data_IF_642638007448
#
_entry.id   IF_642638007448
#
_cell.length_a   1.000
_cell.length_b   1.000
_cell.length_c   1.000
_cell.angle_alpha   90.00
_cell.angle_beta   90.00
_cell.angle_gamma   90.00
#
_symmetry.space_group_name_H-M   'P 1'
#
loop_
_entity.id
_entity.type
_entity.pdbx_description
1 polymer ?
#
# COMPACT_ATOMS: atom_id res chain seq x y z
N UNK A 1 5.29 -0.27 47.70
CA UNK A 1 6.33 -0.71 46.35
C UNK A 1 5.10 -1.25 45.50
N UNK A 2 4.28 -0.12 44.86
CA UNK A 2 3.30 -0.46 43.88
C UNK A 2 3.98 -1.04 42.72
N UNK A 3 3.45 -2.20 41.67
CA UNK A 3 3.55 -2.66 40.75
C UNK A 3 3.15 -1.51 39.57
N UNK A 4 4.38 -0.71 39.46
CA UNK A 4 4.28 0.37 37.95
C UNK A 4 3.63 -0.74 36.96
N UNK A 5 2.25 -0.79 36.72
CA UNK A 5 1.85 -1.46 35.41
C UNK A 5 2.32 -0.70 34.15
N UNK A 6 2.65 -0.88 32.81
CA UNK A 6 3.07 -0.72 32.12
C UNK A 6 2.55 -0.18 30.92
N UNK A 7 3.18 0.87 30.64
CA UNK A 7 2.03 1.79 29.24
C UNK A 7 0.94 1.30 28.49
N UNK A 8 1.57 0.28 28.15
CA UNK A 8 -0.19 -0.73 27.22
C UNK A 8 -0.96 -1.40 28.20
N UNK A 9 -0.69 -1.72 28.88
CA UNK A 9 -2.14 -1.88 30.10
C UNK A 9 -3.21 -0.66 30.29
N UNK A 10 -2.60 0.87 30.52
CA UNK A 10 -3.22 1.82 30.47
C UNK A 10 -3.86 2.17 29.39
N UNK A 11 -3.02 1.63 28.62
CA UNK A 11 -3.86 1.83 26.87
C UNK A 11 -4.93 1.02 26.58
N UNK A 12 -5.17 0.02 27.14
CA UNK A 12 -6.14 -1.54 26.74
C UNK A 12 -7.30 -1.25 27.82
N UNK A 13 -7.09 -0.08 28.95
CA UNK A 13 -7.97 0.33 30.06
C UNK A 13 -8.68 1.50 29.47
N UNK A 14 -7.90 2.25 28.72
CA UNK A 14 -8.31 3.54 27.58
C UNK A 14 -9.61 3.02 27.20
N UNK A 15 -9.32 1.53 25.83
CA UNK A 15 -9.49 1.49 24.66
C UNK A 15 -10.91 0.76 24.71
N UNK A 16 -10.99 -0.69 26.18
CA UNK A 16 -11.79 -0.89 26.38
C UNK A 16 -12.45 -0.38 27.46
N UNK A 17 -12.34 0.82 27.01
CA UNK A 17 -13.77 1.64 28.41
C UNK A 17 -14.74 2.84 27.00
N UNK A 18 -14.49 2.96 25.83
CA UNK A 18 -15.16 3.81 25.26
C UNK A 18 -15.44 2.97 23.68
N UNK A 19 -16.52 2.23 23.60
CA UNK A 19 -17.24 1.45 22.13
C UNK A 19 -18.05 2.01 21.95
N UNK A 20 -17.72 3.09 20.76
CA UNK A 20 -18.26 3.99 19.84
C UNK A 20 -17.63 4.30 18.82
N UNK A 21 -17.90 3.53 17.24
CA UNK A 21 -17.30 4.11 16.35
C UNK A 21 -16.53 3.15 15.39
N UNK A 22 -17.71 2.84 14.63
CA UNK A 22 -16.84 0.81 13.48
C UNK A 22 -16.02 1.64 13.00
N UNK A 23 -15.39 2.87 12.68
CA UNK A 23 -14.62 3.28 11.80
C UNK A 23 -12.79 3.37 12.47
N UNK A 24 -12.94 3.24 14.07
CA UNK A 24 -11.85 3.24 14.66
C UNK A 24 -11.24 1.81 14.69
N UNK A 25 -12.29 0.59 14.47
CA UNK A 25 -11.73 -0.75 14.87
C UNK A 25 -11.04 -0.96 13.53
N UNK A 26 -11.31 -0.62 11.86
CA UNK A 26 -10.87 -0.67 10.52
C UNK A 26 -9.34 -0.19 11.40
N UNK A 27 -9.16 1.18 11.94
CA UNK A 27 -7.95 1.63 12.17
C UNK A 27 -6.77 0.93 12.39
N UNK A 28 -7.66 0.48 13.78
CA UNK A 28 -6.81 -0.36 14.97
C UNK A 28 -6.43 -1.70 14.31
N UNK A 29 -6.92 -2.36 13.22
CA UNK A 29 -6.53 -3.71 13.01
C UNK A 29 -5.96 -3.45 11.98
N UNK A 30 -5.63 -2.28 11.04
CA UNK A 30 -4.73 -2.08 9.82
C UNK A 30 -3.56 -2.05 11.14
N UNK A 31 -3.42 -1.25 11.81
CA UNK A 31 -2.17 -1.38 12.67
C UNK A 31 -1.74 -2.55 12.90
N UNK A 32 -2.97 -3.11 14.02
CA UNK A 32 -2.48 -4.39 14.20
C UNK A 32 -1.78 -5.62 13.07
N UNK A 33 -2.76 -5.27 12.09
CA UNK A 33 -1.83 -6.19 10.53
C UNK A 33 -0.67 -5.78 10.62
N UNK A 34 0.13 -4.53 10.02
CA UNK A 34 1.57 -3.73 10.42
C UNK A 34 2.39 -4.19 11.48
N UNK A 35 1.79 -3.86 12.57
CA UNK A 35 2.41 -4.16 14.04
C UNK A 35 3.33 -5.88 14.35
N UNK A 36 3.52 -6.38 13.37
CA UNK A 36 4.39 -7.61 13.50
C UNK A 36 5.71 -7.08 13.14
N UNK A 37 6.17 -6.33 14.11
CA UNK A 37 7.44 -5.91 14.29
C UNK A 37 8.40 -6.90 14.16
N UNK A 38 9.22 -6.42 12.69
CA UNK A 38 10.53 -6.66 12.81
C UNK A 38 11.41 -5.35 13.51
N UNK A 39 11.84 -5.54 14.72
CA UNK A 39 12.97 -4.62 15.28
C UNK A 39 14.30 -4.83 14.44
N UNK A 40 14.21 -3.50 13.56
CA UNK A 40 15.53 -3.48 12.80
C UNK A 40 16.72 -2.97 13.72
N UNK A 41 17.66 -3.93 13.72
CA UNK A 41 18.41 -3.71 14.56
C UNK A 41 19.29 -2.49 14.48
N UNK A 42 19.82 -1.83 15.51
CA UNK A 42 20.46 -0.25 15.39
C UNK A 42 21.58 0.05 14.49
N UNK A 43 21.96 -0.64 13.64
CA UNK A 43 22.86 -1.02 12.66
C UNK A 43 22.10 -1.03 10.89
N UNK A 44 21.12 -0.24 10.81
CA UNK A 44 20.95 -0.41 9.44
C UNK A 44 21.24 0.29 8.67
N UNK A 45 21.99 -0.50 7.64
CA UNK A 45 22.71 0.45 6.47
C UNK A 45 22.11 0.06 5.13
N UNK A 46 22.21 1.26 4.06
CA UNK A 46 21.70 0.61 2.95
C UNK A 46 23.24 0.92 1.99
N UNK A 47 23.29 -0.18 0.86
CA UNK A 47 23.91 -0.76 0.30
C UNK A 47 23.91 0.30 -1.38
N UNK A 48 25.22 0.64 -1.48
CA UNK A 48 25.07 1.60 -3.09
C UNK A 48 26.45 0.52 -3.40
N UNK A 49 25.79 0.50 -4.66
CA UNK A 49 26.51 -0.52 -5.39
C UNK A 49 26.87 0.88 -6.38
N UNK A 50 27.81 0.99 -7.40
CA UNK A 50 28.49 1.47 -8.34
C UNK A 50 27.82 0.78 -9.75
N UNK A 51 27.43 1.42 -10.50
CA UNK A 51 27.37 0.91 -11.99
C UNK A 51 27.62 1.72 -13.02
N UNK A 52 29.20 1.09 -13.66
CA UNK A 52 29.48 1.91 -14.94
C UNK A 52 28.09 2.08 -16.12
N UNK A 53 28.31 3.43 -16.27
CA UNK A 53 27.75 4.04 -17.42
C UNK A 53 27.96 3.16 -18.44
N UNK A 54 28.89 2.74 -19.09
CA UNK A 54 29.68 2.11 -20.33
C UNK A 54 28.46 0.83 -19.86
N UNK A 55 28.31 -0.30 -18.59
CA UNK A 55 28.14 -1.35 -18.53
C UNK A 55 26.43 -1.47 -19.13
N UNK A 56 26.09 -0.47 -18.57
CA UNK A 56 24.52 0.06 -19.01
C UNK A 56 24.36 0.06 -20.39
N UNK A 57 24.81 1.11 -21.20
CA UNK A 57 25.17 1.37 -22.42
C UNK A 57 25.25 0.22 -23.53
N UNK A 58 26.61 -0.70 -22.90
CA UNK A 58 26.72 -1.97 -23.88
C UNK A 58 25.53 -3.27 -23.45
N UNK A 59 24.72 -3.28 -22.75
CA UNK A 59 23.64 -3.90 -22.18
C UNK A 59 22.66 -3.62 -23.20
N UNK A 60 21.64 -4.50 -24.20
CA UNK A 60 20.81 -4.49 -25.06
C UNK A 60 19.19 -3.85 -24.85
N UNK A 61 19.14 -3.42 -25.41
CA UNK A 61 18.18 -2.56 -25.47
C UNK A 61 16.66 -2.67 -24.27
N UNK A 62 16.46 -4.11 -24.74
CA UNK A 62 15.32 -4.73 -24.29
C UNK A 62 15.28 -5.23 -22.56
N UNK A 63 16.90 -5.62 -22.27
CA UNK A 63 17.40 -6.03 -20.87
C UNK A 63 17.44 -4.47 -20.45
N UNK A 64 17.98 -3.33 -20.77
CA UNK A 64 18.02 -1.97 -20.50
C UNK A 64 16.68 -1.14 -19.69
N UNK A 65 15.67 -1.88 -20.36
CA UNK A 65 14.30 -1.29 -20.89
C UNK A 65 14.02 -2.01 -19.46
N UNK A 66 13.84 -3.65 -19.01
CA UNK A 66 13.90 -4.52 -18.10
C UNK A 66 13.96 -4.45 -16.65
N UNK A 67 15.42 -4.01 -17.17
CA UNK A 67 16.05 -3.41 -15.25
C UNK A 67 15.23 -1.87 -14.96
N UNK A 68 15.57 -0.93 -16.31
CA UNK A 68 14.93 0.49 -15.21
C UNK A 68 13.43 0.31 -15.20
N UNK A 69 12.86 -0.14 -15.98
CA UNK A 69 11.21 -0.31 -15.70
C UNK A 69 10.90 -1.17 -14.20
N UNK A 70 11.96 -2.12 -13.98
CA UNK A 70 11.60 -2.73 -12.29
C UNK A 70 12.48 -2.26 -11.45
N UNK A 71 13.26 -1.30 -11.61
CA UNK A 71 14.07 -0.28 -10.41
C UNK A 71 13.04 1.11 -10.15
N UNK A 72 12.54 1.19 -11.49
CA UNK A 72 11.81 2.01 -11.71
C UNK A 72 10.34 1.87 -10.69
N UNK A 73 9.39 0.35 -11.05
CA UNK A 73 8.09 0.41 -10.39
C UNK A 73 8.38 0.24 -8.95
N UNK A 74 9.74 -0.30 -8.65
CA UNK A 74 9.76 -0.51 -7.08
C UNK A 74 9.96 0.26 -6.25
N UNK A 75 10.61 1.45 -6.87
CA UNK A 75 10.97 3.05 -6.25
C UNK A 75 9.58 3.17 -6.04
N UNK A 76 8.58 3.88 -7.07
CA UNK A 76 7.19 4.25 -6.85
C UNK A 76 6.67 3.14 -5.69
N UNK A 77 6.45 1.88 -5.70
CA UNK A 77 5.55 0.87 -4.93
C UNK A 77 6.02 1.61 -3.18
N UNK A 78 7.76 1.46 -3.46
CA UNK A 78 8.32 1.48 -1.53
C UNK A 78 7.42 2.44 -1.61
N UNK A 79 7.52 4.29 -2.27
CA UNK A 79 6.96 5.33 -1.85
C UNK A 79 5.73 5.45 -1.28
N UNK A 80 4.77 4.88 -2.27
CA UNK A 80 3.62 4.84 -2.17
C UNK A 80 2.95 4.09 -0.89
N UNK A 81 3.86 3.02 -0.70
CA UNK A 81 3.57 1.79 0.73
C UNK A 81 4.04 2.53 2.24
N UNK A 82 5.11 3.68 2.07
CA UNK A 82 5.40 4.52 2.96
C UNK A 82 4.27 5.25 3.17
N UNK A 83 3.57 6.20 1.92
CA UNK A 83 3.04 7.27 2.34
C UNK A 83 1.71 6.96 2.72
N UNK A 84 1.48 5.11 2.50
CA UNK A 84 0.24 4.70 3.34
C UNK A 84 0.57 4.65 4.22
N UNK A 85 1.91 4.04 5.07
CA UNK A 85 2.00 3.73 6.34
C UNK A 85 1.75 5.02 7.20
N UNK A 86 2.47 6.03 6.84
CA UNK A 86 2.48 7.65 7.45
C UNK A 86 1.19 7.85 7.72
N UNK A 87 0.55 7.43 6.33
CA UNK A 87 -0.88 8.06 6.24
C UNK A 87 -1.82 7.24 7.77
N UNK A 88 -1.44 6.41 8.42
CA UNK A 88 -1.78 5.63 9.75
C UNK A 88 -1.80 6.35 10.76
N UNK A 89 -0.97 6.69 10.96
CA UNK A 89 -0.03 7.58 12.35
C UNK A 89 -1.15 8.62 12.50
N UNK A 90 -1.27 9.10 13.48
CA UNK A 90 -2.07 10.16 14.84
C UNK A 90 -1.19 11.27 14.15
N UNK A 91 -1.77 12.30 13.24
CA UNK A 91 -0.97 13.76 13.41
C UNK A 91 -2.14 14.86 14.11
N UNK A 92 -2.83 14.58 14.76
CA UNK A 92 -3.73 15.50 15.36
C UNK A 92 -4.90 14.99 15.94
N UNK A 93 -5.82 15.59 16.52
CA UNK A 93 -7.03 15.28 17.14
C UNK A 93 -8.25 15.55 16.82
N UNK A 94 -9.55 14.88 16.99
CA UNK A 94 -10.82 15.96 16.34
C UNK A 94 -11.74 15.17 15.34
N UNK A 95 -12.99 15.65 14.80
CA UNK A 95 -13.45 15.09 13.31
C UNK A 95 -13.18 15.12 12.37
N UNK A 96 -12.74 16.67 12.12
CA UNK A 96 -12.53 16.90 10.92
C UNK A 96 -10.91 16.54 10.36
N UNK A 97 -9.81 16.19 11.36
CA UNK A 97 -8.17 16.25 11.34
C UNK A 97 -8.71 14.28 10.91
N UNK A 98 -9.92 13.23 11.73
CA UNK A 98 -10.11 11.97 11.32
C UNK A 98 -10.87 11.69 10.33
N UNK A 99 -11.42 12.68 9.87
CA UNK A 99 -12.25 12.33 7.88
C UNK A 99 -11.80 12.68 7.27
N UNK A 100 -10.72 14.14 7.30
CA UNK A 100 -9.50 14.68 6.61
C UNK A 100 -8.45 13.45 6.30
N UNK A 101 -7.95 12.35 7.38
CA UNK A 101 -7.02 11.32 7.57
C UNK A 101 -7.37 10.45 7.06
N UNK A 102 -8.93 9.92 7.14
CA UNK A 102 -9.37 9.05 6.24
C UNK A 102 -9.52 9.14 5.07
N UNK A 103 -9.67 9.92 4.34
CA UNK A 103 -9.41 10.70 2.68
C UNK A 103 -8.87 10.62 2.24
N UNK A 104 -7.58 10.63 2.84
CA UNK A 104 -6.11 10.75 2.45
C UNK A 104 -5.58 9.56 2.40
N UNK A 105 -6.08 8.76 3.28
CA UNK A 105 -5.38 7.21 3.51
C UNK A 105 -5.95 6.37 2.54
N UNK A 106 -7.17 6.32 2.27
CA UNK A 106 -7.91 5.68 1.45
C UNK A 106 -7.06 6.20 -0.19
N UNK A 107 -7.42 7.30 -0.47
CA UNK A 107 -6.75 8.03 -1.77
C UNK A 107 -5.24 7.17 -2.22
N UNK A 108 -4.37 7.44 -1.20
CA UNK A 108 -3.14 6.70 -0.91
C UNK A 108 -3.47 5.14 -1.40
N UNK A 109 -4.53 4.14 -0.50
CA UNK A 109 -4.57 3.21 -0.78
C UNK A 109 -4.95 3.04 -2.18
N UNK A 110 -6.13 3.70 -2.99
CA UNK A 110 -6.11 3.29 -4.31
C UNK A 110 -4.87 3.65 -5.60
N UNK A 111 -4.05 4.57 -5.26
CA UNK A 111 -3.49 5.00 -5.76
C UNK A 111 -1.46 3.93 -5.75
N UNK A 112 -1.63 3.17 -4.52
CA UNK A 112 -0.43 1.57 -4.39
C UNK A 112 -1.24 0.64 -4.87
N UNK A 113 -2.92 0.45 -4.75
CA UNK A 113 -3.85 -0.74 -5.74
C UNK A 113 -3.21 -0.53 -7.44
N UNK A 114 -3.50 0.14 -7.68
CA UNK A 114 -3.51 0.55 -9.21
C UNK A 114 -2.42 0.80 -9.68
N UNK A 115 -1.19 1.18 -8.95
CA UNK A 115 0.12 0.83 -9.37
C UNK A 115 0.79 -0.23 -9.44
N UNK A 116 -0.01 -1.15 -8.76
CA UNK A 116 0.44 -3.11 -8.69
C UNK A 116 0.24 -3.05 -9.51
N UNK A 117 -0.87 -2.85 -10.21
CA UNK A 117 -1.43 -3.31 -11.47
C UNK A 117 -0.51 -2.87 -12.60
N UNK A 118 -0.17 -1.75 -12.54
CA UNK A 118 0.33 -1.38 -13.70
C UNK A 118 2.12 -2.06 -13.73
N UNK A 119 2.32 -2.25 -12.03
CA UNK A 119 3.34 -2.97 -12.61
C UNK A 119 3.45 -4.14 -12.68
N UNK A 120 2.44 -5.73 -12.54
CA UNK A 120 1.68 -7.06 -12.87
C UNK A 120 1.92 -6.77 -14.48
N UNK A 121 1.47 -5.60 -15.34
CA UNK A 121 1.20 -5.35 -16.44
C UNK A 121 2.29 -5.35 -17.15
N UNK A 122 3.44 -4.46 -16.61
CA UNK A 122 4.48 -4.25 -17.07
C UNK A 122 4.98 -5.79 -16.84
N UNK A 123 5.33 -6.36 -15.96
CA UNK A 123 6.02 -7.41 -15.77
C UNK A 123 5.73 -8.73 -16.63
N UNK A 124 4.21 -8.63 -16.72
CA UNK A 124 3.20 -9.40 -17.45
C UNK A 124 4.00 -9.51 -19.03
N UNK A 125 3.97 -8.26 -19.95
CA UNK A 125 4.43 -7.90 -20.81
C UNK A 125 5.64 -8.02 -21.07
N UNK A 126 6.64 -7.04 -20.53
CA UNK A 126 7.91 -7.43 -21.10
C UNK A 126 9.14 -8.44 -20.56
N UNK A 127 8.28 -9.62 -19.56
CA UNK A 127 9.13 -10.20 -19.19
C UNK A 127 8.26 -11.85 -19.20
N UNK A 128 7.10 -11.84 -18.79
CA UNK A 128 6.59 -13.43 -18.83
C UNK A 128 5.85 -13.85 -20.35
N UNK A 129 5.55 -12.74 -21.49
CA UNK A 129 5.19 -13.30 -22.77
C UNK A 129 6.04 -13.62 -23.63
N UNK A 130 7.37 -13.04 -23.14
CA UNK A 130 8.38 -13.64 -23.94
C UNK A 130 8.33 -15.20 -24.35
N UNK A 131 8.74 -15.49 -25.58
CA UNK A 131 8.91 -17.02 -26.41
C UNK A 131 9.99 -16.87 -27.20
N UNK A 132 11.13 -18.03 -26.68
CA UNK A 132 11.13 -18.73 -25.53
C UNK A 132 11.16 -17.65 -24.09
N UNK A 133 10.68 -18.22 -23.24
CA UNK A 133 10.94 -17.69 -21.28
C UNK A 133 12.13 -16.57 -21.56
N UNK A 134 11.90 -15.65 -20.63
CA UNK A 134 12.93 -14.30 -20.66
C UNK A 134 13.96 -15.41 -19.83
N UNK A 135 15.18 -15.23 -19.98
CA UNK A 135 16.10 -15.42 -18.98
C UNK A 135 16.00 -15.36 -17.70
N UNK A 136 15.94 -13.63 -17.39
CA UNK A 136 15.49 -12.68 -16.21
C UNK A 136 14.59 -13.42 -15.55
N UNK A 137 13.49 -14.11 -15.74
CA UNK A 137 12.66 -15.39 -14.92
C UNK A 137 13.17 -16.71 -14.89
N UNK A 138 13.94 -17.13 -15.86
CA UNK A 138 14.52 -18.37 -16.00
C UNK A 138 15.50 -18.35 -14.31
N UNK A 139 15.92 -17.80 -14.30
CA UNK A 139 16.95 -17.52 -13.60
C UNK A 139 16.82 -16.84 -11.69
N UNK A 140 15.51 -16.55 -11.62
CA UNK A 140 14.76 -16.43 -10.23
C UNK A 140 15.40 -17.77 -9.38
N UNK A 141 15.66 -17.28 -7.92
CA UNK A 141 15.43 -17.83 -6.92
C UNK A 141 14.30 -18.30 -6.93
N UNK A 142 14.48 -19.75 -6.26
CA UNK A 142 12.74 -20.37 -5.41
C UNK A 142 12.15 -20.14 -4.92
N UNK A 143 12.57 -19.15 -4.40
CA UNK A 143 12.10 -18.10 -3.61
C UNK A 143 11.01 -17.15 -3.96
N UNK A 144 11.67 -16.14 -4.91
CA UNK A 144 11.24 -15.41 -6.12
C UNK A 144 10.46 -16.06 -6.76
N UNK A 145 10.44 -17.43 -7.39
CA UNK A 145 9.44 -18.51 -8.35
C UNK A 145 8.37 -18.23 -7.61
N UNK A 146 7.90 -18.70 -5.76
CA UNK A 146 7.11 -18.93 -5.28
C UNK A 146 6.13 -17.42 -4.99
N UNK A 147 6.79 -16.21 -5.08
CA UNK A 147 6.47 -15.14 -5.11
C UNK A 147 5.15 -15.04 -6.40
N UNK A 148 6.11 -15.10 -7.51
CA UNK A 148 5.91 -14.72 -9.31
C UNK A 148 4.67 -15.99 -9.17
N UNK A 149 4.81 -17.12 -8.72
CA UNK A 149 3.99 -17.71 -8.49
C UNK A 149 2.35 -17.75 -8.05
N UNK A 150 2.65 -17.10 -6.78
CA UNK A 150 1.19 -16.34 -6.43
C UNK A 150 0.81 -15.31 -7.20
N UNK A 151 1.68 -14.20 -7.45
CA UNK A 151 1.11 -13.51 -8.65
C UNK A 151 0.61 -13.84 -9.57
N UNK A 152 1.00 -14.35 -10.83
CA UNK A 152 0.29 -15.04 -11.52
C UNK A 152 -0.91 -15.78 -11.41
N UNK A 153 -1.59 -16.19 -9.90
CA UNK A 153 -2.55 -17.17 -9.66
C UNK A 153 -3.52 -15.23 -8.93
N UNK A 154 -2.96 -14.41 -8.63
CA UNK A 154 -4.04 -13.77 -7.86
C UNK A 154 -4.03 -12.25 -9.50
N UNK A 155 -3.67 -12.15 -9.39
CA UNK A 155 -3.24 -10.84 -10.77
C UNK A 155 -3.52 -11.65 -12.24
N UNK A 156 -3.73 -13.06 -12.70
CA UNK A 156 -4.46 -14.19 -13.57
C UNK A 156 -5.03 -13.32 -14.38
N UNK A 157 -5.39 -13.97 -15.55
CA UNK A 157 -5.96 -13.83 -16.94
C UNK A 157 -7.04 -12.75 -16.77
N UNK A 158 -7.28 -11.20 -16.57
CA UNK A 158 -7.62 -10.31 -16.19
C UNK A 158 -9.19 -10.29 -16.75
N UNK A 159 -9.70 -11.06 -17.60
CA UNK A 159 -11.23 -11.06 -17.52
C UNK A 159 -11.61 -12.07 -17.10
N UNK A 160 -10.72 -13.04 -15.78
CA UNK A 160 -11.55 -14.59 -15.40
C UNK A 160 -11.19 -14.49 -13.98
N UNK A 161 -10.37 -13.11 -13.16
CA UNK A 161 -10.30 -13.29 -11.83
C UNK A 161 -10.62 -12.03 -11.32
N UNK A 162 -11.76 -11.46 -10.34
CA UNK A 162 -12.40 -10.57 -9.50
C UNK A 162 -11.30 -10.51 -8.56
N UNK A 163 -10.33 -9.46 -8.06
CA UNK A 163 -9.73 -9.48 -6.97
C UNK A 163 -10.41 -8.34 -6.09
N UNK A 164 -9.89 -8.33 -4.73
CA UNK A 164 -9.88 -7.12 -4.22
C UNK A 164 -9.34 -5.93 -4.50
N UNK A 165 -8.04 -5.87 -5.12
CA UNK A 165 -7.49 -4.76 -5.70
C UNK A 165 -8.19 -4.46 -7.19
N UNK A 166 -8.47 -5.13 -7.75
CA UNK A 166 -8.98 -5.40 -9.15
C UNK A 166 -10.40 -4.26 -8.68
N UNK A 167 -10.68 -4.54 -7.97
CA UNK A 167 -12.34 -4.25 -7.52
C UNK A 167 -12.32 -2.50 -7.13
N UNK A 168 -11.08 -2.63 -6.37
CA UNK A 168 -10.71 -0.91 -5.68
C UNK A 168 -9.71 0.07 -7.01
N UNK A 169 -9.12 -0.73 -7.95
CA UNK A 169 -8.82 0.20 -8.89
C UNK A 169 -9.93 0.18 -9.94
N UNK A 170 -10.91 -0.58 -10.29
CA UNK A 170 -11.84 -0.64 -11.32
C UNK A 170 -12.91 0.27 -10.96
N UNK A 171 -13.19 0.43 -9.77
CA UNK A 171 -14.26 1.03 -9.24
C UNK A 171 -14.04 1.98 -8.29
N UNK A 172 -12.54 2.87 -8.15
CA UNK A 172 -12.63 3.73 -7.55
C UNK A 172 -11.27 4.52 -7.87
N UNK A 173 -10.15 4.03 -8.35
CA UNK A 173 -8.71 4.49 -8.35
C UNK A 173 -8.24 5.65 -9.79
N UNK A 174 -9.03 5.15 -10.82
CA UNK A 174 -8.81 5.92 -12.10
C UNK A 174 -10.52 6.02 -12.82
N UNK A 175 -11.30 5.05 -12.53
CA UNK A 175 -12.22 5.34 -13.17
C UNK A 175 -13.40 6.07 -12.33
N UNK A 176 -14.11 6.89 -12.80
CA UNK A 176 -15.55 7.29 -11.43
C UNK A 176 -16.41 6.56 -11.95
N UNK A 177 -16.61 5.18 -12.09
CA UNK A 177 -17.48 4.14 -12.43
C UNK A 177 -18.68 4.87 -11.95
N UNK A 178 -19.96 3.54 -12.28
CA UNK A 178 -21.26 4.12 -11.69
C UNK A 178 -21.34 2.95 -10.77
N UNK A 179 -20.49 3.26 -9.72
CA UNK A 179 -20.97 2.40 -8.36
C UNK A 179 -22.46 2.59 -7.86
N UNK A 180 -23.40 1.73 -7.68
CA UNK A 180 -24.43 1.66 -7.41
C UNK A 180 -24.21 2.31 -5.98
N UNK A 181 -24.60 3.70 -5.75
CA UNK A 181 -24.95 3.70 -4.38
C UNK A 181 -26.46 3.72 -3.74
N UNK A 182 -27.21 3.52 -3.97
CA UNK A 182 -28.70 3.32 -2.96
C UNK A 182 -28.47 2.67 -1.94
N UNK A 183 -27.64 1.45 -1.88
CA UNK A 183 -27.34 0.98 -0.48
C UNK A 183 -26.47 2.29 0.47
N UNK A 184 -25.45 2.23 -0.08
CA UNK A 184 -24.10 3.09 0.79
C UNK A 184 -25.09 4.85 1.45
N UNK A 185 -25.83 5.18 0.56
CA UNK A 185 -27.31 6.30 0.78
C UNK A 185 -27.67 6.12 1.71
N UNK A 186 -28.58 4.67 2.01
CA UNK A 186 -30.09 4.35 2.96
C UNK A 186 -29.07 4.20 4.27
N UNK A 187 -27.67 4.10 4.04
CA UNK A 187 -26.66 3.52 5.55
C UNK A 187 -25.84 4.75 5.76
N UNK A 188 -25.90 5.72 5.23
CA UNK A 188 -25.14 7.28 5.10
C UNK A 188 -25.59 7.38 7.05
N UNK A 189 -24.89 7.27 7.76
CA UNK A 189 -25.13 7.92 9.16
C UNK A 189 -24.44 9.87 9.15
N UNK A 190 -25.04 10.14 10.12
CA UNK A 190 -24.70 11.68 10.50
C UNK A 190 -23.35 12.22 10.56
N UNK A 191 -22.58 11.11 10.91
CA UNK A 191 -21.06 11.25 11.26
C UNK A 191 -20.43 11.13 9.77
N UNK A 192 -20.88 10.89 8.56
CA UNK A 192 -20.73 10.52 7.43
C UNK A 192 -21.43 11.74 6.54
N UNK A 193 -22.31 12.24 6.47
CA UNK A 193 -23.02 13.05 6.25
C UNK A 193 -22.36 14.99 6.25
N UNK A 194 -21.01 15.15 5.76
CA UNK A 194 -20.15 16.39 6.24
C UNK A 194 -19.22 16.21 5.16
N UNK A 195 -19.66 17.84 4.82
CA UNK A 195 -18.83 18.33 3.78
C UNK A 195 -18.33 19.78 4.95
N UNK A 196 -16.55 19.88 4.33
CA UNK A 196 -15.91 21.00 4.88
C UNK A 196 -15.52 21.88 3.66
N UNK A 197 -15.83 23.27 3.75
CA UNK A 197 -15.61 23.92 2.85
C UNK A 197 -14.76 24.90 3.12
N UNK A 198 -13.44 25.99 2.77
CA UNK A 198 -12.61 26.51 3.16
C UNK A 198 -12.26 27.10 2.22
N UNK A 199 -11.96 28.57 2.44
CA UNK A 199 -11.80 30.00 1.76
C UNK A 199 -10.80 29.46 0.31
N UNK A 200 -9.74 28.71 0.68
CA UNK A 200 -8.67 28.06 -0.41
C UNK A 200 -9.18 26.80 -0.67
N UNK A 201 -9.26 26.25 -1.74
CA UNK A 201 -10.11 25.24 -2.48
C UNK A 201 -9.43 24.04 -2.26
N UNK A 202 -8.07 24.21 -2.16
CA UNK A 202 -7.19 22.89 -1.13
C UNK A 202 -7.10 22.01 -0.18
N UNK A 203 -8.33 23.09 0.70
CA UNK A 203 -8.36 22.43 1.70
C UNK A 203 -9.35 22.16 2.31
N UNK A 204 -10.78 22.52 0.92
CA UNK A 204 -11.67 21.54 1.25
C UNK A 204 -11.14 19.59 1.65
N UNK A 205 -12.34 19.39 2.36
CA UNK A 205 -12.93 17.96 2.28
C UNK A 205 -14.05 17.28 2.53
N UNK A 206 -14.24 16.57 1.05
CA UNK A 206 -15.65 16.19 0.77
C UNK A 206 -15.49 14.88 1.37
N UNK A 207 -16.00 15.20 2.45
CA UNK A 207 -15.99 13.34 3.38
C UNK A 207 -16.73 12.66 2.72
N UNK A 208 -17.96 13.03 3.00
CA UNK A 208 -19.61 12.45 2.80
C UNK A 208 -19.22 11.91 1.32
N UNK A 209 -18.30 12.34 0.18
CA UNK A 209 -18.41 11.58 -1.22
C UNK A 209 -17.44 10.59 -1.13
N UNK A 210 -16.10 10.59 -0.21
CA UNK A 210 -15.22 9.56 0.25
C UNK A 210 -15.85 8.43 0.73
N UNK A 211 -16.32 8.92 1.92
CA UNK A 211 -17.16 7.53 2.75
C UNK A 211 -18.16 6.83 2.02
N UNK A 212 -18.82 7.64 1.25
CA UNK A 212 -20.28 6.82 0.13
C UNK A 212 -19.08 5.83 -1.27
N UNK A 213 -17.97 6.14 -1.96
CA UNK A 213 -17.66 5.30 -2.83
C UNK A 213 -16.61 4.22 -1.70
N UNK A 214 -15.81 4.66 -0.83
CA UNK A 214 -15.14 3.59 -0.48
C UNK A 214 -16.12 2.34 0.49
N UNK A 215 -17.36 2.77 1.21
CA UNK A 215 -17.88 2.27 1.57
C UNK A 215 -18.58 1.09 0.25
N UNK A 216 -20.06 1.41 -0.42
CA UNK A 216 -19.84 0.93 -1.68
C UNK A 216 -18.67 -0.25 -2.70
N UNK A 217 -17.55 0.43 -2.53
CA UNK A 217 -16.39 -0.37 -3.04
C UNK A 217 -16.33 -1.92 -2.02
N UNK A 218 -15.88 -1.19 -0.59
CA UNK A 218 -15.53 -2.76 0.49
C UNK A 218 -16.61 -3.58 0.63
N UNK A 219 -17.81 -3.06 0.82
CA UNK A 219 -19.03 -3.77 0.15
C UNK A 219 -18.87 -4.93 -0.37
N UNK A 220 -18.83 -4.30 -1.65
CA UNK A 220 -18.53 -5.09 -3.27
C UNK A 220 -17.43 -6.37 -3.17
N UNK A 221 -16.38 -5.51 -2.06
CA UNK A 221 -15.26 -6.36 -1.96
C UNK A 221 -15.88 -7.75 -1.00
N UNK A 222 -16.21 -7.48 -0.11
CA UNK A 222 -17.33 -8.51 1.04
C UNK A 222 -17.78 -9.23 -0.36
N UNK A 223 -18.67 -8.82 -0.24
CA UNK A 223 -19.94 -9.83 -1.02
C UNK A 223 -19.22 -10.87 -2.15
N UNK A 224 -18.17 -10.60 -2.65
CA UNK A 224 -17.56 -11.02 -3.90
C UNK A 224 -16.58 -12.17 -3.00
N UNK A 225 -15.69 -11.71 -1.73
CA UNK A 225 -15.31 -12.84 -1.40
C UNK A 225 -15.88 -13.73 -0.24
N UNK A 226 -16.60 -13.22 0.75
CA UNK A 226 -17.42 -14.28 1.53
C UNK A 226 -18.77 -14.45 1.56
N UNK A 227 -19.26 -15.03 2.50
CA UNK A 227 -20.87 -15.05 2.19
C UNK A 227 -21.35 -14.02 3.66
N UNK A 228 -22.03 -12.80 2.88
CA UNK A 228 -22.47 -12.21 4.00
C UNK A 228 -24.02 -11.45 3.84
N UNK A 229 -24.53 -12.56 3.46
CA UNK A 229 -25.90 -12.54 3.51
C UNK A 229 -26.53 -12.48 5.32
N UNK A 230 -25.95 -12.52 6.06
CA UNK A 230 -26.68 -12.23 7.86
C UNK A 230 -25.45 -10.79 8.15
N UNK A 231 -24.87 -10.24 7.34
CA UNK A 231 -23.87 -9.23 7.77
C UNK A 231 -24.32 -8.05 7.81
N UNK A 232 -24.82 -7.18 8.84
CA UNK A 232 -25.21 -5.64 8.36
C UNK A 232 -24.03 -4.66 7.39
N UNK A 233 -24.74 -3.68 6.78
CA UNK A 233 -23.82 -2.90 6.10
C UNK A 233 -22.26 -2.32 6.68
N UNK A 234 -22.76 -1.93 7.92
CA UNK A 234 -20.98 -1.74 8.58
C UNK A 234 -19.91 -2.99 8.89
N UNK A 235 -20.74 -4.46 9.14
CA UNK A 235 -19.64 -5.45 9.03
C UNK A 235 -19.31 -5.65 7.67
N UNK A 236 -20.32 -5.92 6.26
CA UNK A 236 -19.89 -5.86 5.31
C UNK A 236 -18.55 -4.76 4.76
N UNK A 237 -18.72 -3.91 5.25
CA UNK A 237 -17.85 -2.42 4.91
C UNK A 237 -16.53 -2.91 5.44
N UNK A 238 -16.44 -3.30 6.87
CA UNK A 238 -15.64 -3.45 7.51
C UNK A 238 -14.78 -4.75 7.05
N UNK A 239 -15.43 -5.99 6.87
CA UNK A 239 -14.64 -7.04 6.45
C UNK A 239 -13.91 -6.80 4.66
N UNK A 240 -15.19 -6.07 3.85
CA UNK A 240 -14.24 -5.59 2.92
C UNK A 240 -12.96 -4.98 2.74
N UNK A 241 -12.74 -3.82 3.71
CA UNK A 241 -12.01 -2.86 3.83
C UNK A 241 -10.74 -3.73 4.30
N UNK A 242 -10.85 -4.74 5.18
CA UNK A 242 -9.76 -5.84 5.83
C UNK A 242 -9.09 -6.67 4.77
N UNK A 243 -10.41 -6.59 3.88
CA UNK A 243 -9.75 -8.27 3.09
C UNK A 243 -9.03 -7.29 1.83
N UNK A 244 -9.56 -6.00 1.51
CA UNK A 244 -8.60 -4.93 0.64
C UNK A 244 -7.33 -4.71 0.77
N UNK A 245 -7.33 -4.40 2.46
CA UNK A 245 -5.49 -4.68 3.30
C UNK A 245 -4.85 -5.71 3.12
N UNK A 246 -5.43 -6.74 3.47
CA UNK A 246 -4.68 -7.61 3.79
C UNK A 246 -4.09 -8.22 2.16
N UNK A 247 -5.05 -7.79 1.33
CA UNK A 247 -4.28 -8.49 -0.27
C UNK A 247 -3.55 -7.29 -0.99
N UNK A 248 -3.79 -6.06 -0.36
CA UNK A 248 -2.66 -5.10 -0.71
C UNK A 248 -1.54 -5.46 -0.39
N UNK A 249 -1.37 -5.84 1.02
CA UNK A 249 -0.32 -5.51 1.98
C UNK A 249 0.58 -6.98 0.62
N UNK A 250 -0.32 -8.61 0.97
CA UNK A 250 0.35 -9.55 0.49
C UNK A 250 0.69 -9.04 -1.25
N UNK A 251 0.11 -8.59 -1.75
CA UNK A 251 0.78 -8.46 -3.47
C UNK A 251 1.65 -7.76 -3.16
N UNK A 252 1.63 -6.59 -2.43
CA UNK A 252 2.78 -5.42 -2.52
C UNK A 252 3.61 -6.09 -1.93
N UNK A 253 4.18 -7.04 -1.13
CA UNK A 253 5.22 -7.96 -0.20
C UNK A 253 5.41 -8.70 -1.84
N UNK A 254 4.73 -9.98 -2.40
CA UNK A 254 4.90 -10.72 -3.06
C UNK A 254 5.93 -9.75 -4.73
N UNK A 255 4.92 -8.42 -5.16
CA UNK A 255 5.62 -7.72 -6.23
C UNK A 255 6.82 -7.47 -6.15
N UNK A 256 7.38 -6.92 -4.39
CA UNK A 256 8.64 -6.59 -4.50
C UNK A 256 9.73 -7.67 -4.80
N UNK A 257 9.18 -8.34 -3.86
CA UNK A 257 10.28 -9.95 -4.01
C UNK A 257 10.59 -10.38 -5.08
N UNK A 258 9.81 -10.44 -6.09
CA UNK A 258 9.73 -10.45 -7.28
C UNK A 258 10.81 -9.35 -8.16
N UNK A 259 10.40 -8.33 -8.50
CA UNK A 259 11.29 -7.01 -8.42
C UNK A 259 12.89 -6.80 -8.20
N UNK A 260 12.82 -7.53 -6.45
CA UNK A 260 14.55 -8.07 -6.11
C UNK A 260 14.98 -8.97 -7.07
N UNK A 261 14.81 -10.17 -7.16
CA UNK A 261 14.98 -11.06 -8.12
C UNK A 261 15.11 -10.53 -9.50
N UNK A 262 14.16 -9.95 -10.17
CA UNK A 262 14.40 -9.63 -11.05
C UNK A 262 15.80 -8.44 -11.44
N UNK A 263 16.10 -7.65 -10.46
CA UNK A 263 16.71 -6.48 -10.31
C UNK A 263 18.08 -7.03 -10.19
N UNK A 264 18.53 -7.90 -9.36
CA UNK A 264 19.35 -8.79 -9.01
C UNK A 264 20.19 -9.35 -10.10
N UNK A 265 19.16 -10.51 -10.99
CA UNK A 265 20.12 -11.47 -11.95
C UNK A 265 20.00 -10.14 -13.00
N UNK A 266 19.59 -9.39 -13.51
CA UNK A 266 19.60 -8.37 -14.72
C UNK A 266 20.89 -7.13 -14.42
N UNK A 267 21.22 -6.91 -13.12
CA UNK A 267 22.24 -5.89 -12.78
C UNK A 267 23.81 -7.29 -12.94
N UNK A 268 23.47 -8.24 -12.29
CA UNK A 268 24.60 -9.14 -12.44
C UNK A 268 24.80 -9.61 -14.02
N UNK A 269 24.05 -9.33 -14.94
CA UNK A 269 24.17 -9.95 -16.68
C UNK A 269 24.85 -8.51 -16.55
N UNK A 270 24.04 -7.32 -16.63
CA UNK A 270 24.76 -6.06 -16.95
C UNK A 270 26.02 -5.77 -16.36
N UNK A 271 26.57 -5.96 -15.35
CA UNK A 271 28.15 -5.94 -14.61
C UNK A 271 28.96 -6.53 -14.94
N UNK A 272 28.05 -8.12 -15.57
CA UNK A 272 28.92 -9.25 -15.78
C UNK A 272 29.74 -10.18 -14.93
N UNK A 273 29.49 -10.16 -13.04
CA UNK A 273 30.00 -10.39 -12.19
C UNK A 273 28.57 -10.44 -11.19
N UNK A 274 28.87 -11.55 -10.25
CA UNK A 274 27.57 -11.40 -9.06
C UNK A 274 27.89 -10.42 -7.83
N UNK A 275 26.81 -9.83 -8.18
CA UNK A 275 26.66 -8.76 -7.07
C UNK A 275 27.87 -8.71 -5.68
N UNK A 276 27.65 -9.51 -4.99
CA UNK A 276 29.02 -9.69 -3.82
C UNK A 276 29.88 -9.73 -4.43
N UNK A 277 30.57 -9.52 -5.48
CA UNK A 277 32.04 -9.62 -5.68
C UNK A 277 32.33 -7.88 -6.59
N UNK A 278 31.09 -7.01 -6.30
CA UNK A 278 30.66 -5.79 -6.50
C UNK A 278 31.24 -5.04 -5.60
N UNK A 279 32.19 -4.23 -5.59
CA UNK A 279 32.26 -2.97 -4.54
C UNK A 279 31.16 -2.67 -4.33
N UNK A 280 31.10 -2.83 -2.87
CA UNK A 280 29.88 -1.74 -1.96
C UNK A 280 30.05 -1.13 -0.87
N UNK A 281 29.16 0.03 -0.91
CA UNK A 281 29.63 0.83 -0.47
C UNK A 281 28.56 0.88 0.51
N UNK A 282 29.07 0.43 2.15
CA UNK A 282 27.81 0.28 3.36
C UNK A 282 27.63 1.69 3.90
N UNK A 283 26.70 2.55 3.92
CA UNK A 283 26.30 3.67 4.32
C UNK A 283 25.09 3.63 6.04
N UNK A 284 26.00 3.97 6.80
CA UNK A 284 24.88 3.92 7.80
C UNK A 284 24.15 4.80 7.57
N UNK A 285 22.58 4.56 8.07
CA UNK A 285 21.39 5.68 7.76
C UNK A 285 21.17 6.00 9.65
N UNK A 286 21.91 7.00 9.74
CA UNK A 286 21.81 7.87 10.67
C UNK A 286 20.43 8.98 11.00
N UNK A 287 19.88 9.09 12.08
CA UNK A 287 19.14 9.88 12.59
C UNK A 287 17.65 9.90 11.38
N UNK A 288 17.39 8.62 11.29
CA UNK A 288 15.87 8.29 10.13
C UNK A 288 15.37 8.35 11.47
N UNK A 289 13.82 9.06 11.03
CA UNK A 289 12.85 8.85 12.43
C UNK A 289 11.91 7.40 12.20
N UNK A 290 11.82 6.97 13.29
CA UNK A 290 10.89 5.71 13.42
C UNK A 290 9.70 5.70 12.32
N UNK A 291 9.13 5.16 11.27
CA UNK A 291 8.57 5.44 10.32
C UNK A 291 7.10 5.46 11.34
N UNK A 292 6.92 4.59 12.17
CA UNK A 292 5.64 5.17 13.51
C UNK A 292 5.59 6.38 13.75
N UNK A 293 6.71 6.97 13.94
CA UNK A 293 6.88 8.74 14.15
C UNK A 293 6.37 9.96 13.18
N UNK A 294 6.38 9.45 11.79
CA UNK A 294 6.45 10.23 10.91
C UNK A 294 5.41 10.59 10.22
N UNK A 295 4.25 11.59 10.35
CA UNK A 295 3.04 11.71 9.95
C UNK A 295 2.98 12.26 8.76
N UNK A 296 2.16 12.38 7.80
CA UNK A 296 1.97 12.45 6.61
C UNK A 296 1.14 14.04 7.08
N UNK A 297 1.62 15.01 6.67
CA UNK A 297 0.74 16.24 6.75
C UNK A 297 -0.60 16.46 6.02
N UNK A 298 -1.65 16.73 6.85
CA UNK A 298 -2.72 16.73 5.95
C UNK A 298 -2.86 17.45 5.08
N UNK A 299 -3.67 16.89 4.08
CA UNK A 299 -3.80 17.86 2.76
C UNK A 299 -4.66 18.95 3.26
N UNK A 300 -5.32 19.04 4.30
CA UNK A 300 -5.80 20.30 4.89
C UNK A 300 -4.93 21.18 5.64
N UNK A 301 -4.38 22.24 4.95
CA UNK A 301 -3.40 23.22 5.50
C UNK A 301 -4.40 24.24 6.46
N UNK A 302 -4.08 24.11 8.33
CA UNK A 302 -4.99 25.23 9.07
C UNK A 302 -4.27 26.36 9.57
N UNK A 303 -2.83 26.74 8.60
CA UNK A 303 -1.91 27.60 8.65
C UNK A 303 -1.44 27.33 10.11
N UNK A 304 -0.17 28.10 10.52
CA UNK A 304 0.37 28.08 11.20
C UNK A 304 -0.37 29.72 11.59
N UNK A 305 -1.16 29.61 12.61
CA UNK A 305 -1.79 30.40 13.94
C UNK A 305 -0.83 30.53 14.42
N UNK A 306 0.31 31.85 14.28
CA UNK A 306 1.36 32.34 15.14
C UNK A 306 1.88 31.59 16.17
N UNK A 307 2.48 30.83 16.70
CA UNK A 307 2.92 30.50 18.02
C UNK A 307 3.71 31.20 18.63
#
# INVERSE_FOLDING_TARGET
>A
MEKMGTYIERIVESIVSRAKDEWRCVRYLVRRILEKKYIMGSNFQIIQLGIEPEALKKFPNRQRNQLVGCMHAHNELAVLNRLLMFSLNDVGDGELHDDAHGVQMWTIMQLLSGKLFETWNMLAERLLAAKPEDPAITGLSDQHKISLAWLKDYFGEPSLKETALRTIRDKTAFHYDRLNLDQAVASLTEQESKVYLAEYPANSCYYVGAALVFRAAFTLVADKAIDTATMSDGERMEAGAKIALDALNEANLHIHNVLYGLIDGLLQVAIGMPLEHVEQLRIPVVDSPAPTVIGLPMFVDIGNGER
#
